data_IF_167854648492
#
_entry.id   IF_167854648492
#
_cell.length_a   1.000
_cell.length_b   1.000
_cell.length_c   1.000
_cell.angle_alpha   90.00
_cell.angle_beta   90.00
_cell.angle_gamma   90.00
#
_symmetry.space_group_name_H-M   'P 1'
#
loop_
_entity.id
_entity.type
_entity.pdbx_description
1 polymer ?
#
# COMPACT_ATOMS: atom_id res chain seq x y z
N UNK A 1 53.99 -45.76 -48.53
CA UNK A 1 52.97 -46.63 -47.03
C UNK A 1 52.39 -45.14 -46.40
N UNK A 2 51.31 -45.13 -45.81
CA UNK A 2 50.54 -43.50 -45.02
C UNK A 2 51.25 -43.25 -43.89
N UNK A 3 51.71 -42.37 -43.35
CA UNK A 3 51.28 -41.46 -42.28
C UNK A 3 50.79 -39.95 -42.41
N UNK A 4 49.70 -39.64 -41.95
CA UNK A 4 48.73 -38.38 -42.21
C UNK A 4 48.67 -37.92 -40.73
N UNK A 5 49.15 -36.98 -40.70
CA UNK A 5 49.51 -36.11 -39.16
C UNK A 5 47.61 -34.99 -39.70
N UNK A 6 46.99 -35.87 -38.66
CA UNK A 6 45.29 -35.22 -38.70
C UNK A 6 45.82 -34.21 -37.46
N UNK A 7 45.45 -32.91 -37.48
CA UNK A 7 45.71 -31.88 -37.09
C UNK A 7 44.21 -32.08 -36.17
N UNK A 8 44.16 -31.78 -34.84
CA UNK A 8 43.42 -31.62 -33.86
C UNK A 8 43.16 -30.31 -33.32
N UNK A 9 41.89 -30.15 -34.19
CA UNK A 9 41.39 -28.59 -33.59
C UNK A 9 40.82 -28.58 -31.99
N UNK A 10 41.57 -27.69 -31.34
CA UNK A 10 41.38 -27.76 -30.13
C UNK A 10 40.24 -26.64 -30.22
N UNK A 11 39.04 -27.33 -29.72
CA UNK A 11 37.89 -25.97 -29.42
C UNK A 11 37.79 -25.66 -28.05
N UNK A 12 38.83 -24.33 -28.05
CA UNK A 12 38.78 -23.89 -26.47
C UNK A 12 36.87 -23.41 -26.33
N UNK A 13 36.48 -23.95 -25.74
CA UNK A 13 34.79 -23.89 -25.14
C UNK A 13 35.03 -22.61 -24.45
N UNK A 14 35.10 -21.25 -25.25
CA UNK A 14 34.55 -20.28 -24.02
C UNK A 14 33.42 -20.04 -23.19
N UNK A 15 33.64 -20.57 -22.23
CA UNK A 15 32.86 -21.02 -20.85
C UNK A 15 32.44 -18.79 -20.33
N UNK A 16 32.01 -18.29 -21.69
CA UNK A 16 31.73 -16.76 -20.99
C UNK A 16 30.02 -17.04 -20.49
N UNK A 17 30.88 -15.91 -19.27
CA UNK A 17 29.67 -15.44 -17.86
C UNK A 17 28.22 -15.56 -18.22
N UNK A 18 27.68 -16.74 -17.75
CA UNK A 18 25.97 -16.80 -17.70
C UNK A 18 25.73 -16.22 -15.72
N UNK A 19 26.62 -16.44 -15.07
CA UNK A 19 26.24 -15.98 -13.98
C UNK A 19 25.19 -14.54 -13.94
N UNK A 20 25.38 -14.05 -14.55
CA UNK A 20 25.06 -12.52 -14.95
C UNK A 20 23.42 -12.59 -14.72
N UNK A 21 22.90 -13.68 -15.88
CA UNK A 21 21.89 -13.03 -16.04
C UNK A 21 20.51 -13.90 -14.71
N UNK A 22 21.02 -14.96 -14.34
CA UNK A 22 20.01 -15.46 -13.47
C UNK A 22 19.78 -14.47 -12.53
N UNK A 23 20.89 -14.05 -11.97
CA UNK A 23 20.98 -12.83 -10.69
C UNK A 23 19.67 -11.88 -10.97
N UNK A 24 19.87 -11.66 -12.64
CA UNK A 24 18.66 -10.55 -12.68
C UNK A 24 17.59 -10.98 -12.82
N UNK A 25 17.13 -11.87 -13.93
CA UNK A 25 15.62 -12.74 -13.70
C UNK A 25 14.97 -13.01 -12.02
N UNK A 26 16.25 -13.48 -11.72
CA UNK A 26 15.52 -13.94 -9.81
C UNK A 26 14.86 -12.61 -9.23
N UNK A 27 16.12 -11.40 -9.32
CA UNK A 27 15.59 -10.64 -8.76
C UNK A 27 13.76 -9.58 -9.03
N UNK A 28 14.22 -10.03 -10.74
CA UNK A 28 13.18 -9.85 -11.31
C UNK A 28 11.42 -10.35 -10.93
N UNK A 29 11.94 -11.51 -10.87
CA UNK A 29 10.63 -12.33 -10.11
C UNK A 29 9.99 -12.07 -8.68
N UNK A 30 11.02 -11.86 -7.69
CA UNK A 30 10.80 -11.59 -6.65
C UNK A 30 10.10 -10.04 -6.43
N UNK A 31 10.51 -9.10 -7.46
CA UNK A 31 9.94 -7.79 -6.98
C UNK A 31 8.39 -7.89 -7.69
N UNK A 32 7.98 -8.97 -8.56
CA UNK A 32 6.90 -8.96 -9.26
C UNK A 32 6.06 -9.82 -7.95
N UNK A 33 6.59 -11.16 -7.66
CA UNK A 33 5.73 -11.35 -5.74
C UNK A 33 5.66 -10.44 -4.92
N UNK A 34 6.55 -9.75 -4.61
CA UNK A 34 6.54 -8.18 -3.91
C UNK A 34 5.02 -7.90 -4.21
N UNK A 35 4.78 -7.49 -5.36
CA UNK A 35 3.48 -6.58 -5.47
C UNK A 35 2.22 -7.63 -5.39
N UNK A 36 2.42 -8.65 -6.03
CA UNK A 36 1.39 -9.30 -6.64
C UNK A 36 0.62 -10.46 -5.84
N UNK A 37 1.60 -11.15 -5.17
CA UNK A 37 1.52 -12.17 -3.94
C UNK A 37 1.17 -11.22 -2.76
N UNK A 38 0.57 -12.08 -1.39
CA UNK A 38 0.11 -11.52 0.04
C UNK A 38 1.14 -12.64 1.07
N UNK A 39 0.82 -11.83 2.06
CA UNK A 39 1.59 -12.80 3.34
C UNK A 39 3.32 -13.13 3.29
N UNK A 40 3.38 -14.02 3.73
CA UNK A 40 4.70 -14.06 4.04
C UNK A 40 5.67 -14.20 2.96
N UNK A 41 5.47 -15.15 1.62
CA UNK A 41 5.96 -15.03 0.34
C UNK A 41 5.81 -13.69 -0.25
N UNK A 42 5.17 -12.68 -0.38
CA UNK A 42 5.35 -11.49 -0.55
C UNK A 42 6.53 -10.25 0.42
N UNK A 43 6.09 -10.50 1.61
CA UNK A 43 7.39 -9.86 2.39
C UNK A 43 8.29 -10.80 2.32
N UNK A 44 8.83 -12.18 2.06
CA UNK A 44 10.28 -12.35 1.82
C UNK A 44 10.69 -11.85 0.14
N UNK A 45 10.04 -12.29 -0.57
CA UNK A 45 10.01 -11.36 -2.30
C UNK A 45 10.36 -9.77 -1.93
N UNK A 46 9.84 -9.06 -1.28
CA UNK A 46 9.92 -7.51 -1.40
C UNK A 46 11.33 -7.44 -0.49
N UNK A 47 11.32 -8.24 0.43
CA UNK A 47 13.22 -8.42 1.49
C UNK A 47 14.22 -8.36 0.44
N UNK A 48 13.84 -9.43 -0.22
CA UNK A 48 15.42 -9.87 -1.39
C UNK A 48 15.08 -8.46 -2.83
N UNK A 49 14.14 -8.52 -2.80
CA UNK A 49 13.92 -7.04 -4.03
C UNK A 49 14.35 -5.91 -3.38
N UNK A 50 14.32 -5.21 -2.37
CA UNK A 50 14.84 -3.94 -2.05
C UNK A 50 16.54 -4.74 -1.28
N UNK A 51 16.91 -5.71 -0.96
CA UNK A 51 18.06 -6.09 -0.73
C UNK A 51 18.99 -6.09 -2.03
N UNK A 52 18.62 -6.54 -2.78
CA UNK A 52 19.30 -7.08 -4.50
C UNK A 52 19.70 -5.25 -4.97
N UNK A 53 19.18 -3.98 -4.18
CA UNK A 53 19.95 -2.79 -4.68
C UNK A 53 19.87 -2.36 -6.08
N UNK A 54 18.84 -3.37 -7.18
CA UNK A 54 18.30 -2.93 -8.20
C UNK A 54 17.36 -1.78 -8.51
N UNK A 55 16.87 -1.79 -7.93
CA UNK A 55 15.22 -1.20 -7.65
C UNK A 55 16.27 0.79 -7.17
N UNK A 56 14.94 1.44 -7.56
CA UNK A 56 15.26 2.92 -7.05
C UNK A 56 13.98 3.56 -7.50
N UNK A 57 13.98 4.78 -6.72
CA UNK A 57 13.11 6.28 -7.13
C UNK A 57 11.03 5.11 -6.72
N UNK A 58 10.25 5.55 -7.72
CA UNK A 58 9.49 5.19 -7.27
C UNK A 58 9.15 3.35 -6.93
N UNK A 59 9.58 2.79 -7.90
CA UNK A 59 9.64 1.35 -7.86
C UNK A 59 10.06 0.62 -6.71
N UNK A 60 11.23 1.43 -6.36
CA UNK A 60 11.57 1.02 -5.07
C UNK A 60 10.91 1.42 -4.09
N UNK A 61 10.31 2.87 -3.77
CA UNK A 61 8.81 3.05 -2.69
C UNK A 61 7.98 1.81 -2.74
N UNK A 62 7.49 1.23 -4.14
CA UNK A 62 6.47 0.74 -4.32
C UNK A 62 6.73 -0.89 -3.32
N UNK A 63 8.27 -1.44 -3.36
CA UNK A 63 8.70 -2.59 -2.47
C UNK A 63 8.66 -2.61 -1.46
N UNK A 64 9.03 -1.11 -0.88
CA UNK A 64 8.54 -0.83 0.60
C UNK A 64 7.33 -0.74 0.86
N UNK A 65 6.69 0.29 0.16
CA UNK A 65 4.96 0.31 0.47
C UNK A 65 4.24 -1.34 0.42
N UNK A 66 4.37 -1.77 -0.50
CA UNK A 66 3.84 -3.24 -0.89
C UNK A 66 4.31 -4.36 0.69
N UNK A 67 6.02 -4.40 1.27
CA UNK A 67 6.56 -5.10 2.05
C UNK A 67 5.07 -4.27 3.51
N UNK A 68 5.30 -3.38 3.60
CA UNK A 68 4.57 -2.58 4.48
C UNK A 68 2.92 -2.92 4.69
N UNK A 69 2.39 -3.32 3.94
CA UNK A 69 1.19 -3.55 3.84
C UNK A 69 0.81 -5.06 4.72
N UNK A 70 2.49 -6.02 4.03
CA UNK A 70 1.34 -7.10 4.51
C UNK A 70 1.85 -7.19 5.83
N UNK A 71 3.20 -6.45 6.48
CA UNK A 71 3.42 -6.64 7.89
C UNK A 71 2.25 -6.02 8.48
N UNK A 72 1.74 -4.63 8.08
CA UNK A 72 0.73 -4.25 8.86
C UNK A 72 -0.63 -4.95 9.01
N UNK A 73 -0.88 -6.01 7.63
CA UNK A 73 -1.81 -7.01 7.65
C UNK A 73 -1.53 -8.80 8.90
N UNK A 74 -0.18 -8.61 9.12
CA UNK A 74 0.30 -9.11 10.45
C UNK A 74 0.36 -8.70 11.90
N UNK A 75 -0.40 -7.47 12.09
CA UNK A 75 -0.23 -6.26 12.82
C UNK A 75 1.15 -6.17 13.53
N UNK A 76 2.23 -6.21 12.01
CA UNK A 76 3.64 -6.08 12.61
C UNK A 76 3.80 -4.21 12.48
N UNK A 77 3.02 -3.48 13.39
CA UNK A 77 3.29 -2.04 12.92
C UNK A 77 4.16 -1.23 13.11
N UNK A 78 5.22 -1.78 13.86
CA UNK A 78 6.53 -1.06 13.31
C UNK A 78 7.75 -1.16 12.55
N UNK A 79 7.23 -2.40 12.09
CA UNK A 79 8.18 -2.78 11.10
C UNK A 79 7.06 -2.23 9.32
N UNK A 80 5.90 -2.09 9.97
CA UNK A 80 5.53 -1.63 8.59
C UNK A 80 5.45 0.18 8.64
N UNK A 81 5.23 0.57 9.94
CA UNK A 81 5.87 1.84 9.71
C UNK A 81 6.93 2.44 9.52
N UNK A 82 7.94 1.90 9.14
CA UNK A 82 9.33 2.09 9.08
C UNK A 82 10.02 1.77 7.49
N UNK A 83 8.58 0.64 7.37
CA UNK A 83 8.58 0.46 5.37
C UNK A 83 8.22 1.79 4.96
N UNK A 84 7.04 2.41 5.22
CA UNK A 84 6.28 3.30 4.62
C UNK A 84 6.67 4.18 4.91
N UNK A 85 7.57 4.59 5.57
CA UNK A 85 8.30 5.94 6.41
C UNK A 85 9.52 5.89 4.71
N UNK A 86 10.01 4.68 4.73
CA UNK A 86 11.30 4.72 3.49
C UNK A 86 11.05 5.07 2.43
N UNK A 87 9.35 4.30 1.90
CA UNK A 87 8.90 4.49 0.80
C UNK A 87 8.33 6.06 0.63
N UNK A 88 7.87 6.85 1.68
CA UNK A 88 7.73 7.93 1.81
C UNK A 88 9.22 9.32 2.09
N UNK A 89 10.09 9.00 2.09
CA UNK A 89 11.19 8.74 2.06
C UNK A 89 12.17 8.81 0.18
N UNK A 90 11.89 8.11 -0.02
CA UNK A 90 12.65 7.79 -1.45
C UNK A 90 11.46 8.36 -2.57
N UNK A 91 10.13 8.34 -2.43
CA UNK A 91 9.42 9.13 -3.22
C UNK A 91 8.41 9.52 -2.83
N UNK A 92 8.22 11.66 -2.61
CA UNK A 92 8.24 12.42 -1.59
C UNK A 92 6.54 12.68 -1.78
N UNK A 93 6.28 12.18 -3.34
CA UNK A 93 5.14 12.75 -3.57
C UNK A 93 3.51 10.85 -3.45
N UNK A 94 4.47 9.28 -2.98
CA UNK A 94 3.82 9.00 -2.64
C UNK A 94 2.48 8.77 -1.95
N UNK A 95 1.54 9.51 -2.18
CA UNK A 95 0.04 9.51 -1.10
C UNK A 95 0.14 7.78 -0.15
N UNK A 96 -0.10 7.24 -0.95
CA UNK A 96 0.11 5.77 -0.45
C UNK A 96 0.74 5.30 0.83
N UNK A 97 1.90 6.41 0.44
CA UNK A 97 2.61 5.41 2.22
C UNK A 97 2.44 6.28 3.25
N UNK A 98 1.99 7.91 2.89
CA UNK A 98 0.98 8.51 4.13
C UNK A 98 -0.30 8.38 4.26
N UNK A 99 -0.98 7.60 3.49
CA UNK A 99 -2.57 6.87 4.11
C UNK A 99 -2.16 5.57 4.87
N UNK A 100 -0.66 4.92 4.29
CA UNK A 100 -1.12 3.47 5.67
C UNK A 100 -0.66 4.12 6.37
N UNK A 101 0.33 4.75 6.33
CA UNK A 101 1.13 5.46 7.92
C UNK A 101 -0.25 6.15 9.15
N UNK A 102 -0.94 6.72 8.33
CA UNK A 102 -2.25 6.96 9.00
C UNK A 102 -3.21 6.39 9.08
N UNK A 103 -3.43 4.95 8.69
CA UNK A 103 -4.23 3.75 8.85
C UNK A 103 -3.94 3.35 10.23
N UNK A 104 -2.17 3.00 10.26
CA UNK A 104 -1.50 2.36 11.52
C UNK A 104 -1.69 2.96 12.42
N UNK A 105 -1.51 4.61 12.29
CA UNK A 105 -1.66 5.38 13.96
C UNK A 105 -2.99 5.06 14.04
N UNK A 106 -4.28 5.33 13.45
CA UNK A 106 -5.45 5.22 13.56
C UNK A 106 -5.66 3.99 14.93
N UNK A 107 -5.23 2.42 13.95
CA UNK A 107 -5.43 1.45 14.81
C UNK A 107 -4.54 1.34 16.48
N UNK A 108 -3.49 2.44 16.16
CA UNK A 108 -2.53 2.47 17.03
C UNK A 108 -3.38 3.55 18.47
N UNK A 109 -4.42 4.08 17.83
CA UNK A 109 -5.03 4.73 18.87
C UNK A 109 -4.10 6.50 18.95
N UNK A 110 -3.57 7.10 17.76
CA UNK A 110 -2.84 7.44 17.54
C UNK A 110 -3.12 8.55 17.25
N UNK A 111 -4.29 9.10 17.18
CA UNK A 111 -5.22 9.89 16.26
C UNK A 111 -4.81 11.59 15.48
N UNK A 112 -3.66 11.94 16.23
CA UNK A 112 -3.06 13.50 16.25
C UNK A 112 -2.12 13.24 14.76
N UNK A 113 -1.78 12.15 15.49
CA UNK A 113 -0.10 11.42 14.14
C UNK A 113 -1.34 11.03 12.77
N UNK A 114 -2.59 9.98 12.97
CA UNK A 114 -3.23 9.68 11.62
C UNK A 114 -3.73 10.99 10.84
N UNK A 115 -4.08 12.28 11.88
CA UNK A 115 -4.48 12.94 10.96
C UNK A 115 -3.43 13.80 10.18
N UNK A 116 -2.48 14.02 10.61
CA UNK A 116 -1.27 14.97 10.02
C UNK A 116 -0.73 14.04 8.73
N UNK A 117 -1.19 12.51 8.94
CA UNK A 117 -0.57 11.46 7.58
C UNK A 117 -1.70 11.67 6.54
N UNK A 118 -2.88 11.31 7.05
CA UNK A 118 -4.04 11.59 6.16
C UNK A 118 -4.28 12.86 5.45
N UNK A 119 -3.79 13.96 5.99
CA UNK A 119 -3.82 15.00 5.60
C UNK A 119 -2.70 15.49 4.79
N UNK A 120 -1.47 14.75 4.97
CA UNK A 120 -0.49 14.47 3.46
C UNK A 120 -0.50 13.70 2.80
N UNK A 121 -1.89 12.80 3.04
CA UNK A 121 -1.53 11.84 1.65
C UNK A 121 -2.93 12.57 1.02
N UNK A 122 -4.36 13.47 1.55
CA UNK A 122 -5.34 13.81 0.69
C UNK A 122 -4.66 15.12 0.02
N UNK A 123 -3.65 15.80 0.88
CA UNK A 123 -2.97 17.02 -0.74
C UNK A 123 -2.39 16.45 -1.44
N UNK A 124 -1.22 15.43 -1.48
CA UNK A 124 -0.71 14.95 -2.62
C UNK A 124 -1.78 14.34 -3.60
N UNK A 125 -2.68 13.40 -2.89
CA UNK A 125 -3.63 12.72 -4.43
C UNK A 125 -3.18 11.45 -4.45
N UNK A 126 -4.08 10.86 -4.69
CA UNK A 126 -3.56 9.09 -4.92
C UNK A 126 -2.75 8.92 -6.18
N UNK A 127 -1.49 7.88 -5.77
CA UNK A 127 -0.96 7.62 -7.20
C UNK A 127 -1.57 7.22 -8.19
N UNK A 128 -1.04 6.82 -9.32
CA UNK A 128 -1.70 5.82 -10.83
C UNK A 128 -1.64 4.59 -10.33
N UNK A 129 -0.61 4.06 -9.78
CA UNK A 129 -0.90 2.85 -8.72
C UNK A 129 -1.32 2.55 -7.87
N UNK A 130 -2.04 3.41 -6.96
CA UNK A 130 -2.73 3.31 -5.74
C UNK A 130 -3.46 1.63 -5.87
N UNK A 131 -2.65 0.62 -4.60
CA UNK A 131 -3.46 -0.37 -4.70
C UNK A 131 -4.10 -0.31 -2.83
N UNK A 132 -5.39 -0.18 -3.14
CA UNK A 132 -6.30 -0.55 -1.37
C UNK A 132 -5.29 -1.27 -0.70
N UNK A 133 -5.04 -1.02 0.21
CA UNK A 133 -4.68 -1.71 1.95
C UNK A 133 -5.57 -3.27 1.96
N UNK A 134 -4.70 -4.30 1.17
CA UNK A 134 -4.97 -6.03 0.69
C UNK A 134 -6.13 -5.81 -0.22
N UNK A 135 -6.36 -5.30 -1.31
CA UNK A 135 -6.44 -5.68 -2.46
C UNK A 135 -5.98 -5.36 -3.61
N UNK A 136 -6.11 -6.23 -4.46
CA UNK A 136 -5.33 -6.75 -5.70
C UNK A 136 -5.99 -5.85 -7.04
N UNK A 137 -7.27 -5.17 -6.19
CA UNK A 137 -7.98 -4.59 -7.36
C UNK A 137 -7.39 -3.43 -7.11
N UNK A 138 -7.28 -2.27 -8.69
CA UNK A 138 -7.14 -1.10 -8.78
C UNK A 138 -7.96 -0.20 -8.78
N UNK A 139 -8.46 0.51 -7.50
CA UNK A 139 -9.28 1.44 -7.62
C UNK A 139 -9.21 2.43 -8.01
N UNK A 140 -9.96 2.70 -8.79
CA UNK A 140 -10.36 4.69 -9.70
C UNK A 140 -9.59 5.79 -8.52
N UNK A 141 -8.80 6.72 -8.95
CA UNK A 141 -8.27 7.31 -7.77
C UNK A 141 -9.68 7.98 -7.28
N UNK A 142 -10.32 8.12 -7.64
CA UNK A 142 -11.69 9.07 -6.73
C UNK A 142 -12.05 7.63 -5.87
N UNK A 143 -11.51 6.42 -5.86
CA UNK A 143 -12.39 5.43 -4.53
C UNK A 143 -11.15 5.91 -3.68
N UNK A 144 -9.98 5.83 -3.97
CA UNK A 144 -8.62 5.77 -3.37
C UNK A 144 -8.36 7.23 -2.47
N UNK A 145 -9.41 7.81 -2.85
CA UNK A 145 -9.41 9.61 -2.17
C UNK A 145 -10.54 9.51 -1.12
N UNK A 146 -11.46 8.43 -1.49
CA UNK A 146 -12.44 8.08 -0.72
C UNK A 146 -12.49 7.72 0.56
N UNK A 147 -11.06 6.84 0.56
CA UNK A 147 -10.69 5.91 1.74
C UNK A 147 -9.74 6.73 2.34
N UNK A 148 -9.16 7.86 2.10
CA UNK A 148 -8.56 8.51 2.38
C UNK A 148 -8.93 9.62 3.42
N UNK A 149 -9.70 10.13 3.10
CA UNK A 149 -11.30 10.54 3.50
C UNK A 149 -11.31 10.24 4.64
N UNK A 150 -12.40 9.29 4.88
CA UNK A 150 -13.10 7.70 5.45
C UNK A 150 -11.79 7.69 6.97
N UNK A 151 -10.59 7.05 6.55
CA UNK A 151 -9.59 7.84 7.57
C UNK A 151 -9.29 8.64 8.40
N UNK A 152 -9.11 9.89 7.66
CA UNK A 152 -9.40 10.99 8.54
C UNK A 152 -10.35 11.35 9.44
N UNK A 153 -11.65 11.36 8.68
CA UNK A 153 -12.79 11.44 9.56
C UNK A 153 -13.30 10.09 10.64
N UNK A 154 -12.58 8.85 10.64
CA UNK A 154 -12.53 8.13 11.28
C UNK A 154 -11.61 8.24 12.38
N UNK A 155 -10.34 9.16 12.15
CA UNK A 155 -9.53 9.66 12.80
C UNK A 155 -10.16 10.74 13.77
N UNK A 156 -10.69 12.16 13.33
CA UNK A 156 -11.72 12.71 13.96
C UNK A 156 -12.83 12.32 14.63
N UNK A 157 -13.53 11.60 14.14
CA UNK A 157 -14.45 11.04 14.85
C UNK A 157 -14.02 10.22 16.48
N UNK A 158 -12.96 9.28 16.48
CA UNK A 158 -12.46 8.65 17.51
C UNK A 158 -11.64 10.14 18.87
N UNK A 159 -11.75 10.89 18.28
CA UNK A 159 -11.11 12.55 18.68
C UNK A 159 -12.58 13.17 19.64
N UNK A 160 -13.56 13.05 19.16
CA UNK A 160 -14.98 13.31 19.53
C UNK A 160 -14.88 14.61 18.72
N UNK A 161 -14.13 14.86 17.57
CA UNK A 161 -14.17 16.13 16.56
C UNK A 161 -14.88 15.66 15.70
N UNK A 162 -16.52 15.51 16.25
CA UNK A 162 -17.70 15.14 15.05
C UNK A 162 -17.62 16.21 14.05
N UNK A 163 -17.67 17.35 14.10
CA UNK A 163 -17.96 18.49 12.99
C UNK A 163 -16.27 17.90 11.64
N UNK A 164 -15.47 18.14 11.88
CA UNK A 164 -14.38 17.42 10.93
C UNK A 164 -14.55 16.36 10.79
N UNK A 165 -15.05 15.55 11.28
CA UNK A 165 -15.41 13.92 11.04
C UNK A 165 -16.88 13.86 9.51
N UNK A 166 -17.78 14.26 10.12
CA UNK A 166 -18.64 14.88 9.25
C UNK A 166 -18.11 15.26 8.14
N UNK A 167 -17.52 16.10 8.07
CA UNK A 167 -17.01 17.06 6.27
C UNK A 167 -15.99 15.42 5.61
N UNK A 168 -15.19 15.22 6.61
CA UNK A 168 -14.82 14.59 5.70
C UNK A 168 -14.90 12.82 5.60
N UNK A 169 -16.01 12.70 6.12
CA UNK A 169 -17.27 11.77 5.64
C UNK A 169 -18.38 11.96 4.73
N UNK A 170 -18.30 12.93 4.81
CA UNK A 170 -19.42 13.44 3.35
C UNK A 170 -18.39 13.80 2.10
N UNK A 171 -17.11 14.27 1.62
CA UNK A 171 -16.46 13.86 0.92
C UNK A 171 -16.00 12.79 0.43
N UNK A 172 -15.99 11.96 1.78
CA UNK A 172 -16.15 10.38 1.49
C UNK A 172 -16.84 9.51 0.45
N UNK A 173 -18.10 9.59 0.95
CA UNK A 173 -19.00 9.06 0.09
C UNK A 173 -19.13 10.21 -0.80
N UNK A 174 -19.60 11.42 -1.12
CA UNK A 174 -19.57 12.14 -2.85
C UNK A 174 -18.54 11.35 -3.99
N UNK A 175 -17.20 11.21 -2.82
CA UNK A 175 -16.32 10.51 -3.97
C UNK A 175 -16.25 8.99 -4.50
N UNK A 176 -17.06 8.35 -3.18
CA UNK A 176 -17.59 6.91 -3.02
C UNK A 176 -18.86 6.36 -2.67
N UNK A 177 -19.62 6.79 -3.07
CA UNK A 177 -21.16 6.21 -2.84
C UNK A 177 -21.39 5.05 -1.56
N UNK A 178 -20.59 3.70 -1.98
CA UNK A 178 -20.65 2.69 -2.08
C UNK A 178 -19.38 2.50 -0.58
N UNK A 179 -18.46 3.23 0.05
CA UNK A 179 -17.58 3.40 1.11
C UNK A 179 -18.28 2.76 1.67
N UNK A 180 -18.49 2.09 2.52
CA UNK A 180 -19.08 1.40 3.39
C UNK A 180 -18.71 1.47 4.86
N UNK A 181 -17.26 1.54 5.13
CA UNK A 181 -16.28 1.82 6.47
C UNK A 181 -16.88 4.23 6.63
N UNK A 182 -16.54 4.43 5.64
CA UNK A 182 -17.30 5.74 5.55
C UNK A 182 -18.73 6.29 5.77
N UNK A 183 -19.59 5.33 5.48
CA UNK A 183 -20.89 4.86 5.79
C UNK A 183 -21.07 4.77 7.71
N UNK A 184 -20.28 3.62 7.68
CA UNK A 184 -20.73 3.32 9.17
C UNK A 184 -20.27 4.48 10.15
N UNK A 185 -18.90 4.83 9.51
CA UNK A 185 -17.88 6.00 10.73
C UNK A 185 -19.38 7.68 10.53
N UNK A 186 -20.06 7.55 9.96
CA UNK A 186 -20.85 9.04 9.30
C UNK A 186 -22.09 8.63 10.37
N UNK A 187 -22.18 7.25 10.56
CA UNK A 187 -23.85 6.91 10.80
C UNK A 187 -23.78 6.54 12.40
N UNK A 188 -22.37 6.14 12.68
CA UNK A 188 -22.02 6.32 14.57
C UNK A 188 -21.85 7.88 15.05
N UNK A 189 -21.22 8.43 13.64
CA UNK A 189 -20.92 10.46 14.29
C UNK A 189 -22.25 11.08 14.46
N UNK A 190 -23.32 10.62 13.65
CA UNK A 190 -24.76 11.06 13.48
C UNK A 190 -25.62 10.34 15.23
N UNK A 191 -25.26 9.46 15.61
CA UNK A 191 -26.11 8.73 16.31
C UNK A 191 -25.34 9.16 17.73
N UNK A 192 -24.10 9.61 18.09
CA UNK A 192 -23.01 10.05 18.92
C UNK A 192 -23.63 11.60 18.86
N UNK A 193 -23.98 12.47 17.96
CA UNK A 193 -24.95 14.07 18.14
C UNK A 193 -26.52 13.68 18.29
N UNK A 194 -27.10 12.71 18.64
CA UNK A 194 -28.61 12.79 18.46
C UNK A 194 -29.19 12.41 16.96
N UNK A 195 -28.45 12.45 15.81
CA UNK A 195 -29.20 13.08 15.14
C UNK A 195 -29.99 11.99 13.92
N UNK A 196 -31.09 12.00 13.71
CA UNK A 196 -32.07 10.88 12.59
C UNK A 196 -31.00 10.24 11.78
N UNK A 197 -30.31 11.06 10.57
CA UNK A 197 -29.70 10.41 9.49
C UNK A 197 -28.93 9.01 10.25
N UNK A 198 -28.56 9.20 11.23
CA UNK A 198 -27.45 7.70 11.33
C UNK A 198 -28.28 6.09 11.07
N UNK A 199 -29.28 6.26 10.91
CA UNK A 199 -30.21 4.96 10.58
C UNK A 199 -30.15 4.90 9.20
N UNK A 200 -30.14 5.79 8.42
CA UNK A 200 -29.87 5.48 7.39
C UNK A 200 -28.52 4.50 6.29
N UNK A 201 -27.65 5.75 7.09
CA UNK A 201 -25.83 5.30 6.68
C UNK A 201 -25.54 4.14 7.65
N UNK A 202 -25.91 3.96 8.43
CA UNK A 202 -25.38 2.40 9.08
C UNK A 202 -26.45 1.53 8.53
N UNK A 203 -27.72 1.68 7.78
CA UNK A 203 -28.49 0.59 6.95
C UNK A 203 -27.62 0.59 5.92
N UNK A 204 -27.07 1.30 5.22
CA UNK A 204 -26.25 1.62 4.47
C UNK A 204 -25.11 0.42 4.26
N UNK A 205 -24.46 1.21 5.47
CA UNK A 205 -23.18 0.00 6.06
C UNK A 205 -23.33 -1.52 5.77
N UNK A 206 -24.40 -1.59 6.32
CA UNK A 206 -24.50 -2.90 6.97
C UNK A 206 -24.92 -3.86 5.62
N UNK A 207 -25.40 -3.39 4.45
CA UNK A 207 -25.63 -3.59 3.20
C UNK A 207 -24.57 -3.92 2.33
N UNK A 208 -23.32 -3.43 3.07
CA UNK A 208 -22.11 -3.24 1.95
C UNK A 208 -21.16 -4.24 3.04
N UNK A 209 -21.73 -5.09 4.09
CA UNK A 209 -20.95 -5.63 5.00
C UNK A 209 -20.20 -5.32 6.36
N UNK A 210 -20.05 -3.89 6.44
CA UNK A 210 -20.08 -3.34 7.36
C UNK A 210 -20.16 -3.39 8.80
#
# INVERSE_FOLDING_TARGET
MLRGFGAHCAFALAAGLLAGTFDVQAAGNDANICIKEAGDAAIDACSRAIQSKRFSGHVLARQYLSRGVERRAKEDYESALADFAEAAKIDKKYADAFYNRCAVYNFRKEYDAAITECSQAIKLGPSADATVAGGSERLGKDNALSDYYAERGSAYFRKDDYVHALVDLDNAIRLNANNGRALKTRGLTYEAKGDSRAAADLASAKLLGE
#
